data_IF_369261958377
#
_entry.id   IF_369261958377
#
_cell.length_a   1.000
_cell.length_b   1.000
_cell.length_c   1.000
_cell.angle_alpha   90.00
_cell.angle_beta   90.00
_cell.angle_gamma   90.00
#
_symmetry.space_group_name_H-M   'P 1'
#
loop_
_entity.id
_entity.type
_entity.pdbx_description
1 polymer ?
#
# COMPACT_ATOMS: atom_id res chain seq x y z
N UNK A 1 16.18 1.63 18.95
CA UNK A 1 15.41 1.66 18.11
C UNK A 1 13.89 0.61 17.59
N UNK A 2 12.77 0.69 17.37
CA UNK A 2 12.16 -0.39 17.39
C UNK A 2 11.49 -0.46 15.85
N UNK A 3 11.48 -1.40 15.54
CA UNK A 3 11.43 -1.88 13.95
C UNK A 3 9.63 -2.38 14.31
N UNK A 4 9.06 -1.69 13.39
CA UNK A 4 7.05 -2.63 13.45
C UNK A 4 7.15 -3.66 12.28
N UNK A 5 6.34 -4.13 12.83
CA UNK A 5 5.62 -5.06 12.16
C UNK A 5 5.13 -4.68 10.75
N UNK A 6 5.21 -4.96 9.40
CA UNK A 6 4.20 -4.61 8.50
C UNK A 6 3.46 -5.93 8.51
N UNK A 7 2.00 -5.48 8.48
CA UNK A 7 1.16 -6.46 7.84
C UNK A 7 0.06 -5.69 6.37
N UNK A 8 -0.17 -6.70 6.28
CA UNK A 8 -1.10 -5.99 5.08
C UNK A 8 -2.81 -6.54 5.09
N UNK A 9 -3.71 -5.54 5.19
CA UNK A 9 -4.87 -6.05 5.31
C UNK A 9 -5.68 -7.02 4.15
N UNK A 10 -6.47 -7.45 3.99
CA UNK A 10 -7.35 -8.25 3.00
C UNK A 10 -7.18 -7.62 1.42
N UNK A 11 -7.66 -6.30 2.08
CA UNK A 11 -8.17 -5.65 0.82
C UNK A 11 -6.78 -5.34 0.20
N UNK A 12 -5.55 -4.90 0.62
CA UNK A 12 -4.52 -4.76 0.10
C UNK A 12 -3.79 -5.86 -0.54
N UNK A 13 -3.72 -6.73 0.30
CA UNK A 13 -3.37 -8.20 -0.46
C UNK A 13 -4.48 -8.40 -2.05
N UNK A 14 -5.81 -7.81 -1.81
CA UNK A 14 -6.63 -8.31 -2.88
C UNK A 14 -6.08 -7.40 -3.78
N UNK A 15 -5.76 -6.06 -3.61
CA UNK A 15 -5.23 -4.69 -4.29
C UNK A 15 -3.68 -5.56 -5.33
N UNK A 16 -2.96 -6.18 -4.46
CA UNK A 16 -1.77 -6.43 -5.16
C UNK A 16 -2.18 -7.50 -5.88
N UNK A 17 -2.83 -8.77 -5.87
CA UNK A 17 -3.47 -9.59 -6.93
C UNK A 17 -4.16 -9.25 -7.81
N UNK A 18 -4.12 -8.04 -7.37
CA UNK A 18 -5.50 -7.41 -9.14
C UNK A 18 -4.43 -6.64 -9.99
N UNK A 19 -3.41 -6.51 -9.40
CA UNK A 19 -2.45 -5.87 -10.26
C UNK A 19 -1.18 -6.46 -10.86
N UNK A 20 -1.14 -7.72 -9.87
CA UNK A 20 -0.71 -9.01 -10.95
C UNK A 20 -1.37 -9.31 -11.83
N UNK A 21 -2.44 -9.58 -11.24
CA UNK A 21 -3.26 -10.11 -12.30
C UNK A 21 -3.31 -9.53 -14.21
N UNK A 22 -3.67 -7.63 -13.88
CA UNK A 22 -3.73 -6.98 -14.61
C UNK A 22 -2.22 -7.03 -15.81
N UNK A 23 -0.87 -7.22 -14.84
CA UNK A 23 0.66 -6.90 -15.74
C UNK A 23 1.14 -8.66 -16.17
N UNK A 24 0.04 -9.39 -15.59
CA UNK A 24 0.51 -10.45 -16.45
C UNK A 24 0.11 -10.72 -17.52
N UNK A 25 -1.14 -9.99 -17.81
CA UNK A 25 -1.95 -9.91 -19.28
C UNK A 25 -1.19 -9.07 -20.09
N UNK A 26 -0.83 -8.06 -19.47
CA UNK A 26 -0.36 -6.66 -20.46
C UNK A 26 1.18 -6.94 -20.88
N UNK A 27 2.30 -7.33 -20.48
CA UNK A 27 3.17 -7.35 -20.18
C UNK A 27 3.68 -9.13 -20.18
N UNK A 28 4.22 -9.81 -18.75
CA UNK A 28 4.29 -11.27 -18.71
C UNK A 28 4.31 -11.33 -17.49
N UNK A 29 3.94 -12.64 -17.02
CA UNK A 29 4.14 -13.14 -15.68
C UNK A 29 5.31 -12.62 -14.68
N UNK A 30 6.62 -13.00 -15.49
CA UNK A 30 7.69 -12.43 -14.76
C UNK A 30 7.69 -10.99 -14.42
N UNK A 31 7.36 -9.82 -15.17
CA UNK A 31 7.49 -9.24 -15.18
C UNK A 31 6.40 -8.44 -13.36
N UNK A 32 4.86 -8.77 -13.71
CA UNK A 32 4.22 -9.06 -12.65
C UNK A 32 4.80 -9.58 -11.01
N UNK A 33 5.37 -10.58 -11.44
CA UNK A 33 6.12 -11.00 -10.12
C UNK A 33 7.46 -10.13 -9.84
N UNK A 34 8.08 -9.18 -10.75
CA UNK A 34 9.35 -8.58 -9.99
C UNK A 34 8.90 -7.66 -9.26
N UNK A 35 7.38 -6.83 -10.25
CA UNK A 35 6.73 -5.52 -10.34
C UNK A 35 5.74 -5.62 -8.11
N UNK A 36 5.53 -6.75 -8.35
CA UNK A 36 4.77 -6.84 -7.00
C UNK A 36 5.64 -7.03 -5.57
N UNK A 37 6.90 -7.52 -6.08
CA UNK A 37 8.26 -8.04 -5.18
C UNK A 37 8.92 -6.49 -4.90
N UNK A 38 8.86 -5.77 -5.89
CA UNK A 38 9.26 -4.47 -6.13
C UNK A 38 8.34 -3.85 -4.69
N UNK A 39 7.24 -3.99 -5.11
CA UNK A 39 6.27 -2.86 -3.85
C UNK A 39 6.34 -3.15 -2.74
N UNK A 40 6.03 -4.44 -2.26
CA UNK A 40 6.72 -5.38 -1.11
C UNK A 40 7.90 -4.67 -0.79
N UNK A 41 9.07 -4.54 -1.49
CA UNK A 41 10.25 -4.23 -1.12
C UNK A 41 10.25 -2.78 -0.55
N UNK A 42 9.70 -2.07 -1.09
CA UNK A 42 9.59 -0.86 -0.71
C UNK A 42 8.84 -0.62 0.49
N UNK A 43 7.43 -1.50 0.64
CA UNK A 43 6.53 -1.13 1.47
C UNK A 43 7.49 -1.33 2.67
N UNK A 44 7.98 -2.93 3.09
CA UNK A 44 8.85 -3.23 4.29
C UNK A 44 9.90 -2.21 4.58
N UNK A 45 10.09 -0.93 3.69
CA UNK A 45 11.09 -0.41 4.47
C UNK A 45 10.23 0.90 5.58
N UNK A 46 8.66 0.88 5.54
CA UNK A 46 8.20 1.44 6.96
C UNK A 46 8.12 1.05 8.00
N UNK A 47 8.86 -0.03 7.71
CA UNK A 47 9.05 -1.10 9.09
C UNK A 47 10.03 0.24 10.32
N UNK A 48 10.20 1.48 9.57
CA UNK A 48 11.25 2.23 10.45
C UNK A 48 10.66 3.71 9.94
N UNK A 49 10.43 3.64 8.95
CA UNK A 49 10.04 5.16 8.25
C UNK A 49 8.61 5.87 7.69
N UNK A 50 7.82 4.87 9.04
CA UNK A 50 6.20 4.69 8.59
C UNK A 50 5.81 6.18 9.02
N UNK A 51 6.13 7.05 9.85
CA UNK A 51 5.93 8.28 10.44
C UNK A 51 6.39 9.54 9.00
N UNK A 52 6.44 8.81 7.77
CA UNK A 52 6.87 9.97 6.54
C UNK A 52 5.57 10.15 6.13
N UNK A 53 4.90 9.34 5.88
CA UNK A 53 3.46 9.10 5.49
C UNK A 53 2.68 10.60 5.51
N UNK A 54 2.25 11.21 4.40
CA UNK A 54 0.95 12.31 4.73
C UNK A 54 0.34 11.93 5.79
N UNK A 55 -0.50 12.74 6.84
CA UNK A 55 -1.44 12.26 7.50
C UNK A 55 -2.93 12.55 6.14
N UNK A 56 -3.81 11.99 5.82
CA UNK A 56 -5.18 12.21 4.96
C UNK A 56 -5.89 12.27 6.07
N UNK A 57 -6.48 11.48 7.14
CA UNK A 57 -7.41 11.58 8.06
C UNK A 57 -7.26 11.62 9.50
N UNK A 58 -7.31 12.88 9.55
CA UNK A 58 -6.45 13.19 11.50
C UNK A 58 -7.46 12.09 12.01
N UNK A 59 -8.68 11.92 12.35
CA UNK A 59 -9.68 11.16 12.73
C UNK A 59 -9.22 9.75 13.12
N UNK A 60 -8.84 9.02 11.88
CA UNK A 60 -8.65 7.87 11.67
C UNK A 60 -6.95 7.72 11.92
N UNK A 61 -5.95 8.95 11.55
CA UNK A 61 -4.61 8.65 11.58
C UNK A 61 -4.15 8.02 10.32
N UNK A 62 -5.53 7.79 9.21
CA UNK A 62 -4.89 7.38 7.99
C UNK A 62 -3.77 8.34 7.35
N UNK A 63 -2.34 7.34 6.76
CA UNK A 63 -1.44 8.19 6.22
C UNK A 63 -1.29 7.46 4.74
N UNK A 64 -0.71 8.26 3.96
CA UNK A 64 -0.55 7.84 2.45
C UNK A 64 1.01 7.84 1.91
N UNK A 65 1.67 7.31 1.52
CA UNK A 65 2.62 7.78 0.70
C UNK A 65 3.05 7.48 -0.23
N UNK A 66 3.47 7.74 -1.26
CA UNK A 66 3.97 6.82 -2.91
C UNK A 66 5.36 5.87 -2.62
N UNK A 67 5.08 4.71 -2.52
CA UNK A 67 6.64 4.21 -2.84
C UNK A 67 7.02 4.18 -3.87
N UNK A 68 6.93 4.79 -5.10
CA UNK A 68 7.71 4.50 -5.80
C UNK A 68 6.63 5.02 -7.02
N UNK A 69 6.40 5.97 -8.30
CA UNK A 69 5.30 5.78 -9.05
C UNK A 69 5.13 4.99 -9.74
N UNK A 70 3.89 4.35 -10.60
CA UNK A 70 2.74 5.46 -9.95
C UNK A 70 1.62 4.74 -8.34
N UNK A 71 2.70 3.81 -7.64
CA UNK A 71 2.33 3.14 -6.51
C UNK A 71 1.92 3.96 -5.43
N UNK A 72 1.14 3.81 -4.87
CA UNK A 72 0.88 4.87 -3.27
C UNK A 72 0.15 3.58 -2.60
N UNK A 73 0.58 3.74 -0.96
CA UNK A 73 0.06 2.68 -0.59
C UNK A 73 -1.06 3.80 0.77
N UNK A 74 -1.83 2.90 1.62
CA UNK A 74 -2.71 3.80 2.54
C UNK A 74 -2.52 3.18 3.67
N UNK A 75 -2.20 3.68 4.74
CA UNK A 75 -1.71 2.74 5.83
C UNK A 75 -2.00 3.50 7.21
N UNK A 76 -2.22 3.23 8.43
CA UNK A 76 -2.02 3.47 9.53
C UNK A 76 -1.18 2.96 10.41
N UNK A 77 -0.08 3.50 11.71
CA UNK A 77 0.67 2.85 12.52
C UNK A 77 -0.03 2.54 13.82
N UNK A 78 0.10 1.73 14.31
CA UNK A 78 -0.58 1.01 15.78
C UNK A 78 0.37 0.50 16.45
N UNK A 79 0.62 0.87 17.52
CA UNK A 79 1.80 0.25 18.29
C UNK A 79 3.09 0.05 17.48
N UNK A 80 3.18 -1.12 17.42
CA UNK A 80 4.45 -1.66 16.80
C UNK A 80 3.77 -2.34 15.13
N UNK A 81 2.68 -1.83 14.95
CA UNK A 81 2.90 -2.33 13.87
C UNK A 81 1.99 -1.19 12.81
N UNK A 82 2.38 -1.90 11.16
CA UNK A 82 2.47 -0.94 10.30
C UNK A 82 1.34 -1.72 9.56
N UNK A 83 -0.08 -1.08 9.51
CA UNK A 83 -0.81 -1.99 8.73
C UNK A 83 -1.20 -0.98 7.66
N UNK A 84 -1.06 -1.84 6.39
CA UNK A 84 -1.13 -1.36 5.06
C UNK A 84 -2.61 -1.72 4.54
N UNK A 85 -3.10 -0.99 4.42
CA UNK A 85 -4.56 -0.95 3.89
C UNK A 85 -5.27 -1.22 3.05
N UNK A 86 -4.58 -0.08 1.96
CA UNK A 86 -4.58 -0.27 0.23
C UNK A 86 -3.44 0.13 -0.51
N UNK A 87 -3.33 -0.66 -1.29
CA UNK A 87 -2.21 -0.57 -2.32
C UNK A 87 -2.51 0.25 -3.81
N UNK A 88 -2.23 1.21 -3.97
CA UNK A 88 -3.27 1.91 -5.16
C UNK A 88 -2.12 2.22 -6.47
N UNK A 89 -3.24 1.73 -7.55
CA UNK A 89 -2.20 2.43 -8.29
C UNK A 89 -2.44 3.35 -9.45
N UNK A 90 -1.65 4.08 -9.88
CA UNK A 90 -1.99 4.91 -10.97
C UNK A 90 -2.74 6.28 -10.81
N UNK A 91 -3.61 6.50 -11.32
CA UNK A 91 -4.36 7.68 -11.19
C UNK A 91 -5.43 7.67 -10.40
N UNK A 92 -5.90 6.70 -9.79
CA UNK A 92 -7.11 5.99 -9.04
C UNK A 92 -7.24 7.04 -7.56
N UNK A 93 -8.42 7.51 -7.50
CA UNK A 93 -9.14 8.44 -6.49
C UNK A 93 -9.36 7.45 -5.13
N UNK A 94 -7.99 7.33 -4.68
CA UNK A 94 -7.64 6.75 -3.50
C UNK A 94 -8.35 6.99 -2.10
N UNK A 95 -9.11 8.38 -2.00
CA UNK A 95 -10.05 8.93 -0.96
C UNK A 95 -11.56 8.63 -1.78
N UNK A 96 -11.63 8.88 -2.61
CA UNK A 96 -12.95 8.24 -3.50
C UNK A 96 -13.01 6.61 -2.88
N UNK A 97 -12.05 5.65 -3.32
CA UNK A 97 -12.08 4.62 -2.97
C UNK A 97 -12.05 4.10 -1.10
N UNK A 98 -11.33 4.90 -0.41
CA UNK A 98 -11.45 4.57 1.00
C UNK A 98 -12.53 5.16 1.78
N UNK A 99 -13.35 6.41 0.65
CA UNK A 99 -14.61 6.72 1.25
C UNK A 99 -15.65 5.59 1.24
N UNK A 100 -15.23 4.46 -0.08
CA UNK A 100 -16.59 3.81 -0.51
C UNK A 100 -16.16 2.56 0.35
N UNK A 101 -15.03 2.05 0.92
CA UNK A 101 -14.99 1.15 1.74
C UNK A 101 -15.43 0.93 3.09
N UNK A 102 -16.05 2.83 3.54
CA UNK A 102 -16.58 3.02 4.75
C UNK A 102 -18.19 2.53 4.79
N UNK A 103 -18.44 2.74 3.59
CA UNK A 103 -20.27 2.34 3.24
C UNK A 103 -20.36 0.66 3.39
#
# INVERSE_FOLDING_TARGET
MNRRAVRYAPAAERDLEKLADWLSKVASEKRAIDYVLRIRSQIEKLDLGGERGTVRDAHTGMRVISVFRPISVAFWIEDDVVAIQRVIYGGQDWKSDLATDHD
#
